data_IF_012774308857
#
_entry.id   IF_012774308857
#
_cell.length_a   1.000
_cell.length_b   1.000
_cell.length_c   1.000
_cell.angle_alpha   90.00
_cell.angle_beta   90.00
_cell.angle_gamma   90.00
#
_symmetry.space_group_name_H-M   'P 1'
#
loop_
_entity.id
_entity.type
_entity.pdbx_description
1 polymer ?
#
# COMPACT_ATOMS: atom_id res chain seq x y z
N UNK A 1 8.72 -2.42 -1.26
CA UNK A 1 7.84 -4.08 -1.53
C UNK A 1 7.03 -3.68 -3.23
N UNK A 2 6.81 -4.42 -3.69
CA UNK A 2 6.50 -4.13 -5.11
C UNK A 2 5.43 -5.92 -5.01
N UNK A 3 4.50 -5.67 -4.76
CA UNK A 3 3.25 -6.58 -5.25
C UNK A 3 2.75 -6.20 -6.82
N UNK A 4 2.70 -7.23 -7.57
CA UNK A 4 1.56 -7.22 -9.22
C UNK A 4 0.52 -8.28 -9.09
N UNK A 5 -0.64 -7.80 -9.25
CA UNK A 5 -1.81 -8.40 -9.63
C UNK A 5 -1.99 -8.72 -10.90
N UNK A 6 -2.19 -9.86 -11.55
CA UNK A 6 -2.71 -9.83 -12.66
C UNK A 6 -4.09 -9.63 -12.96
N UNK A 7 -4.51 -9.36 -14.00
CA UNK A 7 -6.31 -8.99 -14.64
C UNK A 7 -6.96 -10.84 -14.02
N UNK A 8 -8.03 -10.72 -13.58
CA UNK A 8 -8.89 -11.69 -13.23
C UNK A 8 -9.88 -11.88 -13.80
N UNK A 9 -9.81 -12.99 -15.20
CA UNK A 9 -10.09 -13.43 -16.19
C UNK A 9 -11.53 -14.56 -15.81
N UNK A 10 -11.31 -14.79 -14.47
CA UNK A 10 -12.28 -16.26 -14.12
C UNK A 10 -13.15 -15.93 -13.20
N UNK A 11 -14.41 -14.99 -13.66
CA UNK A 11 -15.29 -14.64 -12.67
C UNK A 11 -16.89 -15.32 -13.33
N UNK A 12 -17.68 -15.21 -12.54
CA UNK A 12 -19.05 -15.87 -12.59
C UNK A 12 -19.61 -15.46 -13.75
N UNK A 13 -20.38 -15.79 -14.46
CA UNK A 13 -21.27 -15.06 -15.42
C UNK A 13 -21.93 -14.04 -15.45
N UNK A 14 -22.36 -13.91 -14.21
CA UNK A 14 -23.58 -12.91 -14.20
C UNK A 14 -22.46 -11.78 -13.19
N UNK A 15 -20.97 -11.66 -13.32
CA UNK A 15 -20.42 -10.67 -13.04
C UNK A 15 -19.45 -9.96 -14.13
N UNK A 16 -20.46 -8.71 -14.70
CA UNK A 16 -19.82 -7.78 -15.87
C UNK A 16 -18.45 -7.31 -15.54
N UNK A 17 -17.50 -7.38 -14.35
CA UNK A 17 -17.43 -5.80 -14.13
C UNK A 17 -15.50 -6.68 -14.43
N UNK A 18 -14.77 -5.54 -14.91
CA UNK A 18 -13.63 -5.90 -15.09
C UNK A 18 -12.47 -5.49 -14.08
N UNK A 19 -11.85 -6.28 -13.97
CA UNK A 19 -10.25 -6.77 -12.96
C UNK A 19 -9.22 -6.57 -13.76
N UNK A 20 -8.92 -5.64 -13.41
CA UNK A 20 -7.14 -5.25 -14.63
C UNK A 20 -6.36 -5.27 -13.92
N UNK A 21 -5.16 -5.78 -14.12
CA UNK A 21 -4.01 -5.99 -13.82
C UNK A 21 -3.50 -4.46 -13.00
N UNK A 22 -2.48 -4.45 -11.77
CA UNK A 22 -2.34 -3.21 -11.00
C UNK A 22 -0.89 -3.69 -10.41
N UNK A 23 -0.27 -2.83 -10.40
CA UNK A 23 1.21 -2.86 -10.06
C UNK A 23 1.60 -1.99 -8.09
N UNK A 24 1.52 -2.63 -7.29
CA UNK A 24 1.74 -1.69 -6.00
C UNK A 24 3.02 -1.55 -5.77
N UNK A 25 3.68 -0.26 -5.23
CA UNK A 25 5.19 0.02 -5.35
C UNK A 25 4.98 0.28 -3.33
N UNK A 26 5.49 0.10 -2.48
CA UNK A 26 5.25 0.79 -1.26
C UNK A 26 7.06 0.77 -0.57
N UNK A 27 6.91 1.79 0.34
CA UNK A 27 8.15 2.68 0.40
C UNK A 27 8.18 2.50 1.95
N UNK A 28 8.76 2.23 2.65
CA UNK A 28 8.96 2.52 4.01
C UNK A 28 10.95 2.74 4.86
N UNK A 29 10.80 3.86 5.80
CA UNK A 29 11.83 3.70 6.10
C UNK A 29 11.88 3.90 7.76
N UNK A 30 13.04 3.79 8.33
CA UNK A 30 13.05 3.54 9.65
C UNK A 30 14.50 4.29 10.12
N UNK A 31 14.25 5.42 11.14
CA UNK A 31 15.66 6.40 11.48
C UNK A 31 15.41 6.36 12.95
N UNK A 32 16.78 5.96 13.46
CA UNK A 32 17.10 5.58 15.08
C UNK A 32 18.66 6.66 14.71
N UNK A 33 17.88 7.43 15.33
CA UNK A 33 19.32 8.92 15.49
C UNK A 33 20.41 8.23 16.68
N UNK A 34 21.40 8.62 16.08
CA UNK A 34 22.56 8.15 17.43
C UNK A 34 22.88 8.89 18.28
N UNK A 35 22.51 10.28 18.81
CA UNK A 35 22.27 11.37 19.46
C UNK A 35 21.24 11.06 20.37
N UNK A 36 20.37 10.36 19.81
CA UNK A 36 19.19 10.11 20.46
C UNK A 36 18.54 8.63 20.66
N UNK A 37 19.46 7.68 21.08
CA UNK A 37 18.96 6.03 21.06
C UNK A 37 17.48 5.76 21.61
N UNK A 38 16.73 6.98 22.36
CA UNK A 38 15.59 6.22 22.61
C UNK A 38 14.43 6.70 21.55
N UNK A 39 14.76 7.34 20.79
CA UNK A 39 14.03 7.85 19.49
C UNK A 39 13.92 7.46 18.35
N UNK A 40 12.72 7.06 18.37
CA UNK A 40 12.40 6.07 16.29
C UNK A 40 11.66 6.92 15.95
N UNK A 41 11.88 7.19 14.32
CA UNK A 41 11.02 7.80 13.54
C UNK A 41 10.77 6.67 12.22
N UNK A 42 9.48 6.28 12.11
CA UNK A 42 8.95 5.56 11.05
C UNK A 42 8.38 6.02 10.29
N UNK A 43 9.18 6.06 8.47
CA UNK A 43 8.06 6.62 7.52
C UNK A 43 7.32 5.72 6.90
N UNK A 44 6.54 5.78 6.20
CA UNK A 44 6.02 4.99 4.97
C UNK A 44 5.15 5.42 4.04
N UNK A 45 5.06 5.23 2.80
CA UNK A 45 3.75 5.50 1.88
C UNK A 45 4.16 4.11 1.22
N UNK A 46 2.80 4.14 1.16
CA UNK A 46 1.91 2.73 0.67
C UNK A 46 1.46 3.53 -1.37
N UNK A 47 0.97 2.54 -1.80
CA UNK A 47 0.68 3.01 -3.21
C UNK A 47 1.72 4.25 -3.79
N UNK A 48 2.65 3.96 -3.36
CA UNK A 48 3.45 5.17 -4.09
C UNK A 48 3.61 5.94 -5.40
N UNK A 49 2.85 5.00 -6.49
CA UNK A 49 2.49 5.89 -7.64
C UNK A 49 0.78 6.09 -7.96
N UNK A 50 0.25 6.02 -6.73
CA UNK A 50 -1.07 6.29 -6.55
C UNK A 50 -2.07 5.53 -7.63
N UNK A 51 -1.95 4.81 -7.63
CA UNK A 51 -3.10 3.30 -8.44
C UNK A 51 -4.18 3.36 -8.49
N UNK A 52 -4.76 3.72 -9.46
CA UNK A 52 -6.49 3.90 -9.05
C UNK A 52 -7.30 2.16 -9.10
N UNK A 53 -7.28 1.05 -8.52
CA UNK A 53 -6.97 -0.24 -8.22
C UNK A 53 -8.77 -0.71 -7.57
N UNK A 54 -9.05 -1.84 -7.90
CA UNK A 54 -10.08 -3.12 -7.20
C UNK A 54 -9.55 -4.07 -6.71
N UNK A 55 -9.55 -4.51 -5.79
CA UNK A 55 -9.55 -5.90 -5.67
C UNK A 55 -10.76 -6.87 -5.87
N UNK A 56 -10.60 -8.22 -6.49
CA UNK A 56 -11.24 -8.67 -7.52
C UNK A 56 -12.86 -8.92 -6.46
N UNK A 57 -14.07 -9.10 -6.61
CA UNK A 57 -15.19 -8.81 -6.15
C UNK A 57 -15.64 -7.72 -4.73
N UNK A 58 -14.93 -6.96 -4.93
CA UNK A 58 -15.05 -5.76 -4.23
C UNK A 58 -15.74 -4.68 -5.13
N UNK A 59 -16.80 -4.25 -4.26
CA UNK A 59 -17.37 -2.60 -5.11
C UNK A 59 -16.42 -1.74 -4.95
N UNK A 60 -15.82 -1.49 -4.44
CA UNK A 60 -15.74 -0.02 -3.57
C UNK A 60 -13.89 -0.60 -3.78
N UNK A 61 -13.51 0.61 -5.04
CA UNK A 61 -11.96 1.14 -4.94
C UNK A 61 -11.27 1.56 -3.90
N UNK A 62 -9.84 0.75 -4.34
CA UNK A 62 -8.99 1.26 -2.63
C UNK A 62 -8.04 2.46 -2.51
N UNK A 63 -8.11 2.72 -1.41
CA UNK A 63 -7.53 3.70 -1.10
C UNK A 63 -6.06 4.04 -2.10
N UNK A 64 -5.96 5.11 -2.62
CA UNK A 64 -4.72 6.10 -3.21
C UNK A 64 -3.48 5.63 -2.10
N UNK A 65 -3.15 7.09 -2.84
CA UNK A 65 -1.30 7.21 -2.28
C UNK A 65 -1.45 7.09 -0.68
N UNK A 66 -0.96 6.41 0.27
CA UNK A 66 -1.46 6.79 1.98
C UNK A 66 0.23 6.81 2.55
N UNK A 67 0.30 8.26 3.27
CA UNK A 67 1.44 7.89 3.86
C UNK A 67 1.28 8.31 5.25
N UNK A 68 2.41 7.66 6.11
CA UNK A 68 2.50 7.62 7.12
C UNK A 68 3.76 7.60 8.06
N UNK A 69 3.39 8.30 9.48
CA UNK A 69 4.24 8.99 10.26
C UNK A 69 3.95 8.48 11.90
N UNK A 70 5.53 7.60 12.07
CA UNK A 70 5.07 7.19 13.57
C UNK A 70 6.02 7.91 14.08
N UNK A 71 6.24 8.68 15.49
CA UNK A 71 7.40 8.61 16.41
C UNK A 71 7.32 7.68 17.49
N UNK A 72 8.30 7.23 18.40
CA UNK A 72 7.88 6.58 19.14
C UNK A 72 9.43 7.49 20.12
N UNK A 73 9.40 7.89 21.60
CA UNK A 73 10.50 7.89 22.30
C UNK A 73 10.23 7.08 23.52
N UNK A 74 11.22 6.50 24.10
CA UNK A 74 11.11 5.54 25.46
C UNK A 74 12.17 5.60 26.65
N UNK A 75 11.59 6.06 27.53
CA UNK A 75 12.13 6.73 28.69
C UNK A 75 12.74 5.02 29.80
#
# INVERSE_FOLDING_TARGET
>A
KVSHIETQNRTPSEDSRDYDHYTLTDIYATWQPAAISDLKLDISVNNLFDQYYRVAFQELYMPGRDVRLAVRYQF
#
